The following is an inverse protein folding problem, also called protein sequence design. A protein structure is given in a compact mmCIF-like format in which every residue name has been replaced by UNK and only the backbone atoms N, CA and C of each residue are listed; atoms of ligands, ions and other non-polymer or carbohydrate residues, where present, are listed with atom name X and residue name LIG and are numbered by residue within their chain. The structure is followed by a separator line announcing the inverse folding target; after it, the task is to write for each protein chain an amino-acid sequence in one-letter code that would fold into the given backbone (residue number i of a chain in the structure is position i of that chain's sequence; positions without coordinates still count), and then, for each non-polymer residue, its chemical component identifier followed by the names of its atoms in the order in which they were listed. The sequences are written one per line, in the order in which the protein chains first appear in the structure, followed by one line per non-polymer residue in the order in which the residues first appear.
data_IF_184371875500
#
_entry.id   IF_184371875500
#
_cell.length_a   1.000
_cell.length_b   1.000
_cell.length_c   1.000
_cell.angle_alpha   90.00
_cell.angle_beta   90.00
_cell.angle_gamma   90.00
#
_symmetry.space_group_name_H-M   'P 1'
#
loop_
_entity.id
_entity.type
_entity.pdbx_description
1 polymer ?
#
# COMPACT_ATOMS: atom_id res chain seq x y z
N UNK A 1 22.23 -7.49 -13.29
CA UNK A 1 22.04 -8.63 -12.92
C UNK A 1 21.23 -9.08 -11.69
N UNK A 2 19.98 -9.64 -11.90
CA UNK A 2 19.08 -10.24 -10.55
C UNK A 2 19.28 -11.72 -10.84
N UNK A 3 19.50 -12.35 -9.49
CA UNK A 3 19.43 -13.67 -9.26
C UNK A 3 19.44 -14.06 -7.93
N UNK A 4 18.71 -15.29 -7.52
CA UNK A 4 18.71 -15.84 -6.37
C UNK A 4 19.87 -16.90 -6.52
N UNK A 5 20.34 -16.91 -5.35
CA UNK A 5 21.53 -17.55 -4.97
C UNK A 5 21.22 -18.46 -3.26
N UNK A 6 21.15 -19.86 -3.25
CA UNK A 6 20.79 -20.59 -1.88
C UNK A 6 22.45 -20.27 -1.39
N UNK A 7 22.23 -19.96 -0.40
CA UNK A 7 23.66 -19.89 0.81
C UNK A 7 23.31 -21.22 2.04
N UNK A 8 24.26 -21.97 2.22
CA UNK A 8 24.01 -22.68 3.05
C UNK A 8 24.63 -21.98 4.71
N UNK A 9 24.60 -22.91 5.44
CA UNK A 9 24.48 -22.25 7.11
C UNK A 9 25.97 -21.85 7.01
N UNK A 10 26.20 -20.80 7.77
CA UNK A 10 27.70 -19.85 8.00
C UNK A 10 28.55 -19.45 6.41
N UNK A 11 27.62 -19.65 5.43
CA UNK A 11 28.12 -19.08 4.23
C UNK A 11 28.62 -17.57 4.41
N UNK A 12 29.39 -17.02 3.63
CA UNK A 12 29.20 -15.12 3.86
C UNK A 12 29.18 -14.80 2.38
N UNK A 13 28.23 -13.88 3.06
CA UNK A 13 26.68 -13.71 1.41
C UNK A 13 27.59 -12.36 0.81
N UNK A 14 27.44 -11.80 1.67
CA UNK A 14 28.69 -10.10 1.65
C UNK A 14 29.92 -9.78 2.86
N UNK A 15 30.61 -9.55 2.13
CA UNK A 15 32.00 -9.62 3.23
C UNK A 15 32.20 -7.96 3.46
N UNK A 16 33.20 -7.97 4.39
CA UNK A 16 33.28 -6.43 5.05
C UNK A 16 34.72 -6.13 4.26
N UNK A 17 34.59 -4.84 4.47
CA UNK A 17 36.01 -4.17 3.28
C UNK A 17 35.96 -4.02 1.83
N UNK A 18 34.58 -4.77 1.12
CA UNK A 18 34.52 -4.56 -0.07
C UNK A 18 33.06 -2.99 -0.47
N UNK A 19 33.64 -2.74 -1.57
CA UNK A 19 32.46 -1.88 -2.15
C UNK A 19 31.07 -2.56 -2.53
N UNK A 20 30.18 -2.07 -2.44
CA UNK A 20 29.22 -2.59 -3.07
C UNK A 20 28.71 -2.56 -4.46
N UNK A 21 28.06 -3.27 -5.39
CA UNK A 21 27.86 -3.48 -6.26
C UNK A 21 26.04 -3.84 -6.30
N UNK A 22 25.10 -2.85 -6.02
CA UNK A 22 24.04 -3.17 -5.86
C UNK A 22 23.66 -3.71 -4.18
N UNK A 23 22.39 -4.47 -4.17
CA UNK A 23 21.87 -5.00 -2.71
C UNK A 23 21.43 -6.13 -3.12
N UNK A 24 21.00 -6.63 -1.81
CA UNK A 24 20.81 -8.14 -1.51
C UNK A 24 18.78 -8.06 -1.18
N UNK A 25 18.12 -8.65 -1.09
CA UNK A 25 16.89 -9.13 -1.07
C UNK A 25 16.87 -10.54 -0.33
N UNK A 26 16.34 -10.56 1.01
CA UNK A 26 16.44 -12.08 1.63
C UNK A 26 15.30 -12.65 1.15
N UNK A 27 14.86 -14.04 0.47
CA UNK A 27 13.55 -14.92 -0.26
C UNK A 27 13.43 -15.44 0.75
N UNK A 28 14.28 -16.03 1.39
CA UNK A 28 14.01 -17.24 2.72
C UNK A 28 15.11 -17.42 3.45
N UNK A 29 15.06 -18.04 4.80
CA UNK A 29 15.88 -18.31 5.58
C UNK A 29 16.38 -16.97 6.85
N UNK A 30 17.17 -17.42 7.54
CA UNK A 30 18.23 -15.97 8.02
C UNK A 30 19.59 -16.10 8.07
N UNK A 31 19.92 -14.17 8.40
CA UNK A 31 21.24 -14.11 7.87
C UNK A 31 21.82 -13.03 9.07
N UNK A 32 22.93 -12.79 9.66
CA UNK A 32 23.16 -12.79 10.43
C UNK A 32 24.56 -11.41 9.51
N UNK A 33 24.55 -10.24 10.96
CA UNK A 33 24.96 -9.32 10.79
C UNK A 33 26.63 -9.16 11.63
N UNK A 34 27.42 -9.37 11.54
CA UNK A 34 28.78 -9.40 11.90
C UNK A 34 30.16 -8.62 11.67
N UNK A 35 30.66 -8.08 13.07
CA UNK A 35 31.62 -7.45 12.99
C UNK A 35 32.66 -7.90 13.99
N UNK A 36 33.57 -8.74 13.24
CA UNK A 36 34.71 -9.40 13.68
C UNK A 36 34.30 -10.58 14.27
N UNK A 37 34.05 -10.97 15.48
CA UNK A 37 33.35 -11.92 16.25
C UNK A 37 32.11 -11.96 16.81
N UNK A 38 31.45 -10.69 16.87
CA UNK A 38 30.21 -10.09 17.45
C UNK A 38 29.29 -10.26 16.29
N UNK A 39 28.14 -10.95 16.46
CA UNK A 39 27.11 -11.05 16.01
C UNK A 39 26.03 -9.35 16.58
N UNK A 40 25.78 -8.77 15.61
CA UNK A 40 25.13 -7.14 15.95
C UNK A 40 23.98 -7.24 15.50
N UNK A 41 23.50 -8.07 14.81
CA UNK A 41 21.73 -8.21 14.52
C UNK A 41 21.52 -9.16 13.90
N UNK A 42 20.27 -9.71 13.62
CA UNK A 42 19.60 -11.17 12.58
C UNK A 42 18.69 -10.47 11.66
N UNK A 43 18.69 -10.72 10.61
CA UNK A 43 17.76 -10.45 9.49
C UNK A 43 16.76 -11.61 9.37
N UNK A 44 15.52 -11.85 9.23
CA UNK A 44 15.28 -13.30 9.46
C UNK A 44 13.50 -12.91 8.28
N UNK A 45 13.29 -12.02 7.98
CA UNK A 45 11.85 -11.73 7.28
C UNK A 45 12.15 -11.96 5.92
N UNK A 46 11.31 -12.55 4.79
CA UNK A 46 11.53 -12.34 3.58
C UNK A 46 11.16 -10.73 2.92
N UNK A 47 11.87 -10.41 2.20
CA UNK A 47 11.79 -9.62 1.37
C UNK A 47 12.40 -8.16 1.84
N UNK A 48 12.79 -8.72 3.05
CA UNK A 48 14.36 -7.66 3.47
C UNK A 48 15.66 -7.43 3.25
N UNK A 49 15.37 -6.03 2.54
CA UNK A 49 16.51 -5.10 1.68
C UNK A 49 17.92 -5.24 2.69
N UNK A 50 19.01 -5.90 2.12
CA UNK A 50 20.65 -5.45 2.88
C UNK A 50 21.61 -4.91 1.89
N UNK A 51 22.42 -4.77 2.55
CA UNK A 51 23.82 -4.50 2.09
C UNK A 51 24.10 -3.06 0.74
N UNK A 52 23.01 -2.48 0.85
CA UNK A 52 22.66 -1.35 0.17
C UNK A 52 23.45 -0.28 0.26
N UNK A 53 23.67 0.14 1.72
CA UNK A 53 24.22 1.07 2.00
C UNK A 53 25.74 1.36 1.30
N UNK A 54 26.72 0.62 1.10
CA UNK A 54 27.86 0.45 0.46
C UNK A 54 27.81 0.87 -0.94
N UNK A 55 26.98 1.09 -1.67
CA UNK A 55 26.26 1.21 -2.85
C UNK A 55 25.71 2.95 -3.01
N UNK A 56 25.05 3.03 -1.67
CA UNK A 56 24.39 4.42 -1.64
C UNK A 56 25.00 4.76 -1.43
N UNK A 57 26.00 5.31 -0.34
CA UNK A 57 27.17 6.02 0.17
C UNK A 57 28.32 5.91 0.04
N UNK A 58 28.66 5.03 -1.02
CA UNK A 58 30.09 4.55 -1.96
C UNK A 58 31.40 4.65 -1.34
N UNK A 59 30.62 4.25 0.41
CA UNK A 59 31.92 3.60 1.34
C UNK A 59 31.72 1.98 1.21
N UNK A 60 33.29 1.27 1.98
CA UNK A 60 33.18 -0.17 2.05
C UNK A 60 31.97 -0.34 3.01
N UNK A 61 32.01 -1.45 2.62
CA UNK A 61 31.10 -2.38 4.12
C UNK A 61 31.75 -2.13 5.60
N UNK A 62 31.09 -1.60 6.57
CA UNK A 62 31.70 -2.17 7.89
C UNK A 62 31.61 -3.09 8.32
N UNK A 63 30.24 -4.28 8.13
CA UNK A 63 30.36 -5.55 8.84
C UNK A 63 30.18 -6.61 7.51
N UNK A 64 30.33 -7.58 7.73
CA UNK A 64 29.86 -9.02 7.37
C UNK A 64 28.29 -9.40 7.37
N UNK A 65 27.93 -9.43 5.98
CA UNK A 65 26.23 -10.65 6.38
C UNK A 65 26.99 -12.02 6.28
N UNK A 66 26.35 -12.77 7.12
CA UNK A 66 26.74 -14.03 6.92
C UNK A 66 25.31 -15.23 6.64
N UNK A 67 24.91 -16.04 6.01
CA UNK A 67 24.07 -16.92 6.45
C UNK A 67 24.01 -18.03 8.01
N UNK A 68 22.67 -17.52 8.59
CA UNK A 68 22.55 -18.18 9.82
C UNK A 68 21.36 -19.68 9.33
N UNK A 69 21.32 -20.48 9.15
CA UNK A 69 20.77 -22.01 8.49
C UNK A 69 20.59 -21.49 7.20
N UNK A 70 19.98 -22.46 6.69
CA UNK A 70 19.95 -22.44 4.58
C UNK A 70 19.50 -21.27 4.55
N UNK A 71 20.04 -20.29 3.81
CA UNK A 71 18.94 -19.11 3.21
C UNK A 71 18.93 -19.00 1.81
N UNK A 72 18.06 -18.31 1.09
CA UNK A 72 17.52 -17.96 -0.07
C UNK A 72 17.79 -16.27 -0.44
N UNK A 73 18.85 -15.69 -1.37
CA UNK A 73 19.09 -14.46 -1.28
C UNK A 73 19.15 -13.83 -2.74
N UNK A 74 18.09 -12.90 -2.91
CA UNK A 74 18.13 -12.10 -4.03
C UNK A 74 19.49 -11.15 -4.37
N UNK A 75 20.42 -11.19 -5.46
CA UNK A 75 21.57 -10.10 -5.49
C UNK A 75 21.09 -9.29 -6.72
N UNK A 76 20.82 -8.26 -6.61
CA UNK A 76 20.68 -7.19 -7.73
C UNK A 76 21.88 -6.10 -7.88
N UNK A 77 22.55 -7.01 -8.55
CA UNK A 77 23.75 -6.16 -9.09
C UNK A 77 23.36 -4.96 -10.70
N UNK A 78 23.25 -4.30 -10.18
CA UNK A 78 22.27 -3.07 -11.02
C UNK A 78 22.75 -1.77 -10.38
N UNK A 79 23.19 -0.95 -11.01
CA UNK A 79 23.22 0.40 -10.16
C UNK A 79 22.07 0.59 -10.20
N UNK A 80 21.96 1.30 -8.53
CA UNK A 80 20.82 1.57 -7.40
C UNK A 80 20.03 2.67 -8.87
N UNK A 81 20.62 3.80 -9.23
CA UNK A 81 19.80 4.98 -9.96
C UNK A 81 19.54 4.18 -11.01
N UNK A 82 20.12 3.41 -12.29
CA UNK A 82 19.31 2.72 -13.06
C UNK A 82 18.00 2.16 -12.20
N UNK A 83 18.15 1.23 -11.19
CA UNK A 83 16.94 0.51 -10.88
C UNK A 83 15.90 1.43 -10.00
N UNK A 84 16.19 2.87 -9.58
CA UNK A 84 15.21 3.36 -9.07
C UNK A 84 14.70 4.58 -10.26
N UNK A 85 14.70 4.58 -11.76
CA UNK A 85 14.65 4.78 -12.26
C UNK A 85 13.23 3.93 -13.11
N UNK A 86 14.08 3.06 -12.95
CA UNK A 86 13.51 1.28 -13.64
C UNK A 86 11.60 1.75 -13.05
N UNK A 87 11.94 1.78 -11.46
CA UNK A 87 11.44 1.10 -10.51
C UNK A 87 11.14 1.99 -9.26
N UNK A 88 10.51 3.18 -9.63
CA UNK A 88 10.35 4.04 -8.39
C UNK A 88 9.99 3.63 -6.87
N UNK A 89 9.30 2.99 -7.05
CA UNK A 89 8.61 2.07 -5.24
C UNK A 89 9.84 1.39 -4.94
N UNK A 90 10.86 1.11 -5.68
CA UNK A 90 12.46 0.49 -5.02
C UNK A 90 13.18 1.73 -4.42
N UNK A 91 12.82 2.82 -4.79
CA UNK A 91 13.46 4.35 -3.94
C UNK A 91 12.79 4.34 -2.68
N UNK A 92 11.48 4.45 -2.06
CA UNK A 92 10.33 4.28 -1.21
C UNK A 92 10.52 3.25 0.26
N UNK A 93 10.89 1.82 -0.79
CA UNK A 93 11.07 1.00 0.29
C UNK A 93 12.65 0.93 0.52
N UNK A 94 13.80 1.65 -0.25
CA UNK A 94 15.07 1.81 0.79
C UNK A 94 14.72 2.94 1.20
N UNK A 95 13.84 3.84 1.29
CA UNK A 95 14.16 5.34 2.59
C UNK A 95 13.35 4.41 3.23
N UNK A 96 12.16 4.09 3.30
CA UNK A 96 11.28 3.71 4.46
C UNK A 96 12.28 2.68 5.19
N UNK A 97 12.72 2.06 4.75
CA UNK A 97 13.87 0.78 5.89
C UNK A 97 15.10 1.56 6.24
N UNK A 98 15.69 2.21 5.99
CA UNK A 98 16.32 3.12 5.96
C UNK A 98 16.63 4.34 7.28
N UNK A 99 15.44 4.71 7.16
CA UNK A 99 14.52 5.42 7.91
C UNK A 99 14.24 5.26 9.61
N UNK A 100 13.69 3.57 9.42
CA UNK A 100 13.73 2.74 10.62
C UNK A 100 14.77 2.30 11.18
N UNK A 101 15.74 1.84 10.09
CA UNK A 101 17.05 1.31 10.95
C UNK A 101 17.82 2.72 11.59
N UNK A 102 17.59 3.77 11.08
CA UNK A 102 18.32 4.67 11.71
C UNK A 102 17.54 5.28 13.44
N UNK A 103 16.11 4.95 13.10
CA UNK A 103 15.03 5.50 14.71
C UNK A 103 15.99 4.62 15.64
N UNK A 104 15.71 3.24 15.31
CA UNK A 104 16.19 2.28 16.36
C UNK A 104 17.82 2.46 16.55
N UNK A 105 18.92 2.86 15.87
CA UNK A 105 19.94 3.05 16.13
C UNK A 105 20.19 4.40 17.12
N UNK A 106 19.41 5.59 16.91
CA UNK A 106 19.63 6.35 18.09
C UNK A 106 18.97 5.93 19.29
N UNK A 107 17.45 5.60 19.09
CA UNK A 107 17.01 4.89 20.56
C UNK A 107 18.07 4.29 21.23
N UNK A 108 18.81 3.21 20.58
CA UNK A 108 20.01 2.60 21.53
C UNK A 108 21.11 3.28 21.82
N UNK A 109 21.34 4.61 20.70
CA UNK A 109 22.77 5.26 21.19
C UNK A 109 22.28 6.43 22.34
N UNK A 110 21.05 6.80 22.61
CA UNK A 110 20.36 7.77 23.63
C UNK A 110 19.84 7.38 25.00
N UNK A 111 19.84 6.00 25.36
CA UNK A 111 19.40 5.64 26.48
C UNK A 111 19.79 6.31 27.63
N UNK A 112 19.35 7.57 28.26
CA UNK A 112 19.20 7.70 29.44
C UNK A 112 18.06 8.80 29.61
N UNK A 113 16.91 9.52 30.12
CA UNK A 113 15.88 10.17 30.55
C UNK A 113 15.34 11.33 29.65
N UNK A 114 14.09 11.60 29.71
CA UNK A 114 13.18 11.55 31.03
C UNK A 114 12.32 10.18 31.30
N UNK A 115 11.95 10.66 32.60
CA UNK A 115 11.49 9.54 33.43
C UNK A 115 9.86 8.86 32.98
N UNK A 116 10.34 7.11 33.27
CA UNK A 116 9.04 6.60 33.62
C UNK A 116 7.54 6.91 34.45
N UNK A 117 7.19 8.13 33.87
CA UNK A 117 5.90 8.33 34.54
C UNK A 117 4.70 9.09 33.36
N UNK A 118 5.49 9.61 32.07
CA UNK A 118 4.55 10.18 30.95
C UNK A 118 4.95 9.33 29.43
N UNK A 119 5.67 8.11 29.87
CA UNK A 119 6.03 7.34 28.51
C UNK A 119 4.72 6.14 27.81
N UNK A 120 3.96 6.44 28.51
CA UNK A 120 2.43 5.67 28.06
C UNK A 120 1.68 6.70 26.89
N UNK A 121 2.33 7.52 26.72
CA UNK A 121 1.63 8.73 25.83
C UNK A 121 2.23 8.94 24.39
N UNK A 122 3.56 8.25 23.99
CA UNK A 122 4.31 8.83 22.99
C UNK A 122 4.64 7.73 21.89
N UNK A 123 3.86 6.57 21.54
CA UNK A 123 3.71 5.82 20.79
C UNK A 123 3.03 6.29 19.39
N UNK A 124 2.16 7.36 19.11
CA UNK A 124 1.46 7.64 18.35
C UNK A 124 2.38 9.36 17.58
N UNK A 125 3.25 9.59 17.54
CA UNK A 125 3.49 11.02 16.64
C UNK A 125 2.64 10.79 15.15
N UNK A 126 1.31 10.35 15.16
CA UNK A 126 0.97 10.68 14.08
C UNK A 126 1.22 12.05 13.68
N UNK A 127 1.43 12.72 12.44
CA UNK A 127 1.86 13.85 11.97
C UNK A 127 0.71 14.62 11.93
N UNK A 128 0.52 15.47 13.22
CA UNK A 128 -0.87 15.94 13.15
C UNK A 128 -1.71 16.99 11.58
N UNK A 129 -2.37 16.18 11.41
CA UNK A 129 -3.03 17.02 10.26
C UNK A 129 -3.56 18.63 10.40
N UNK A 130 -3.26 19.54 10.23
CA UNK A 130 -3.78 20.62 10.53
C UNK A 130 -4.13 21.27 9.41
N UNK A 131 -5.30 21.97 9.05
CA UNK A 131 -6.27 22.69 8.38
C UNK A 131 -6.49 23.91 8.57
N UNK A 132 -6.54 25.10 7.75
CA UNK A 132 -6.92 26.18 8.08
C UNK A 132 -8.36 26.14 6.86
N UNK A 133 -9.35 26.51 7.30
CA UNK A 133 -10.92 27.12 6.76
C UNK A 133 -10.82 28.52 6.64
N UNK A 134 -10.99 29.30 5.38
CA UNK A 134 -10.88 30.51 5.24
C UNK A 134 -12.70 30.87 5.07
N UNK A 135 -13.61 31.17 5.93
CA UNK A 135 -14.96 31.41 5.39
C UNK A 135 -15.68 32.70 6.38
N UNK A 136 -16.51 33.41 5.90
CA UNK A 136 -16.64 35.21 6.56
C UNK A 136 -17.87 33.74 7.96
N UNK A 137 -18.57 33.44 7.65
CA UNK A 137 -19.59 32.01 8.34
C UNK A 137 -19.13 31.68 9.04
N UNK A 138 -18.94 31.73 10.59
CA UNK A 138 -18.20 31.00 11.52
C UNK A 138 -19.03 30.03 11.78
N UNK A 139 -20.54 29.49 11.47
CA UNK A 139 -20.85 28.42 11.40
C UNK A 139 -20.59 26.80 10.54
N UNK A 140 -20.04 27.58 9.41
CA UNK A 140 -19.19 26.68 8.12
C UNK A 140 -17.89 26.36 8.49
N UNK A 141 -17.25 26.99 9.33
CA UNK A 141 -16.02 26.48 10.19
C UNK A 141 -16.24 25.67 11.47
N UNK A 142 -17.42 26.21 12.07
CA UNK A 142 -17.68 24.75 13.13
C UNK A 142 -18.06 23.93 12.62
N UNK A 143 -18.70 23.55 11.82
CA UNK A 143 -19.27 22.51 10.62
C UNK A 143 -17.99 21.71 10.55
N UNK A 144 -17.06 22.49 9.94
CA UNK A 144 -15.96 21.27 9.15
C UNK A 144 -15.00 21.04 10.48
N UNK A 145 -14.59 22.01 11.33
CA UNK A 145 -14.25 21.96 12.62
C UNK A 145 -14.60 20.60 12.99
N UNK A 146 -16.00 20.12 13.17
CA UNK A 146 -16.61 19.13 14.48
C UNK A 146 -16.47 18.00 12.80
N UNK A 147 -16.59 18.25 11.48
CA UNK A 147 -17.08 17.08 10.94
C UNK A 147 -15.80 16.37 10.38
N UNK A 148 -14.46 17.04 10.76
CA UNK A 148 -13.36 16.68 10.25
C UNK A 148 -12.48 15.95 11.30
N UNK A 149 -12.22 16.58 12.62
CA UNK A 149 -12.06 15.76 13.88
C UNK A 149 -11.84 14.51 14.27
N UNK A 150 -12.77 13.62 13.42
CA UNK A 150 -12.71 12.55 13.62
C UNK A 150 -11.75 11.55 13.46
N UNK A 151 -10.98 12.48 12.19
CA UNK A 151 -9.51 11.58 11.74
C UNK A 151 -8.40 12.62 12.40
N UNK A 152 -8.97 13.06 13.65
CA UNK A 152 -7.35 13.55 14.47
C UNK A 152 -7.41 15.15 14.05
N UNK A 153 -7.75 15.26 12.72
CA UNK A 153 -6.98 16.45 11.73
C UNK A 153 -8.02 17.60 13.25
N UNK A 154 -6.64 18.21 13.07
CA UNK A 154 -6.74 19.85 13.87
C UNK A 154 -7.09 21.28 12.90
N UNK A 155 -8.46 21.33 12.88
CA UNK A 155 -9.06 22.62 12.27
C UNK A 155 -8.95 24.04 12.73
N UNK A 156 -8.32 25.12 11.92
CA UNK A 156 -7.94 26.36 12.51
C UNK A 156 -9.26 27.09 11.72
N UNK A 157 -9.62 28.36 12.16
CA UNK A 157 -10.62 29.20 11.00
C UNK A 157 -10.34 30.60 11.50
N UNK A 158 -10.60 31.54 9.96
CA UNK A 158 -10.43 32.49 9.74
C UNK A 158 -11.76 33.09 9.29
N UNK A 159 -12.18 34.34 9.63
CA UNK A 159 -13.17 35.01 9.11
C UNK A 159 -12.80 35.76 7.59
N UNK A 160 -11.29 36.07 7.18
CA UNK A 160 -10.94 36.58 5.88
C UNK A 160 -9.74 36.46 6.30
N UNK A 161 -8.94 37.15 4.71
CA UNK A 161 -7.74 37.69 3.98
C UNK A 161 -7.08 37.30 5.15
N UNK A 162 -7.07 38.61 5.83
CA UNK A 162 -5.95 39.09 6.88
C UNK A 162 -5.72 38.32 7.90
N UNK A 163 -6.48 37.66 8.70
CA UNK A 163 -6.23 36.69 9.78
C UNK A 163 -5.78 35.46 9.09
N UNK A 164 -6.14 35.00 7.63
CA UNK A 164 -5.37 33.55 7.50
C UNK A 164 -4.60 34.28 6.93
N UNK A 165 -3.72 34.81 6.79
CA UNK A 165 -2.29 35.66 6.19
C UNK A 165 -1.46 35.83 7.54
N UNK A 166 -2.34 36.28 8.38
CA UNK A 166 -1.42 36.23 10.09
C UNK A 166 -1.19 34.94 10.54
N UNK A 167 -2.24 33.92 10.49
CA UNK A 167 -2.26 32.74 11.28
C UNK A 167 -1.17 31.89 10.02
N UNK A 168 -1.22 31.52 9.14
CA UNK A 168 -0.17 30.92 7.99
C UNK A 168 1.37 32.13 8.07
N UNK A 169 1.52 33.30 8.34
CA UNK A 169 2.58 33.71 9.21
C UNK A 169 3.57 32.52 10.48
N UNK A 170 2.70 32.11 11.57
CA UNK A 170 3.29 32.01 12.72
C UNK A 170 2.93 30.00 12.80
N UNK A 171 2.50 29.76 11.42
CA UNK A 171 2.13 28.37 11.33
C UNK A 171 2.22 27.37 9.96
N UNK A 172 2.38 26.14 10.13
CA UNK A 172 2.21 25.56 8.98
C UNK A 172 1.15 24.94 8.47
N UNK A 173 0.30 25.01 7.80
CA UNK A 173 -0.96 23.90 7.28
C UNK A 173 -0.48 22.91 6.34
N UNK A 174 -1.23 22.08 6.24
CA UNK A 174 -1.33 20.47 5.37
C UNK A 174 -2.44 20.99 4.50
N UNK A 175 -3.43 21.79 4.57
CA UNK A 175 -4.35 22.35 3.35
C UNK A 175 -4.93 23.66 3.93
N UNK A 176 -5.29 24.06 2.88
CA UNK A 176 -5.83 25.61 3.41
C UNK A 176 -7.26 25.24 2.57
N UNK A 177 -8.65 25.79 3.02
CA UNK A 177 -9.92 25.64 2.45
C UNK A 177 -10.32 27.03 2.58
N UNK A 178 -10.46 27.75 1.13
CA UNK A 178 -10.85 29.00 1.55
C UNK A 178 -12.95 29.50 0.51
N UNK A 179 -13.75 29.91 1.32
CA UNK A 179 -14.98 30.21 0.58
C UNK A 179 -14.99 30.77 -0.59
N UNK A 180 -15.55 30.55 -1.64
CA UNK A 180 -15.46 31.37 -2.93
C UNK A 180 -16.74 32.34 -3.29
N UNK A 181 -17.50 31.83 -2.26
CA UNK A 181 -18.62 33.29 -1.42
C UNK A 181 -18.30 34.20 -0.84
N UNK A 182 -16.49 34.17 -0.52
CA UNK A 182 -16.13 35.71 -0.37
C UNK A 182 -16.31 36.48 -0.82
N UNK A 183 -16.67 38.01 -0.71
CA UNK A 183 -16.79 39.23 -1.16
C UNK A 183 -16.22 39.59 -2.72
N UNK A 184 -15.93 40.30 -3.30
CA UNK A 184 -15.25 40.26 -4.60
C UNK A 184 -14.25 38.95 -4.90
N UNK A 185 -13.00 39.72 -5.02
CA UNK A 185 -12.00 38.14 -5.66
C UNK A 185 -11.39 38.15 -4.53
N UNK A 186 -11.70 38.09 -3.21
CA UNK A 186 -11.38 37.24 -2.13
C UNK A 186 -10.19 36.53 -1.82
N UNK A 187 -11.09 35.30 -2.36
CA UNK A 187 -10.38 34.17 -2.23
C UNK A 187 -9.46 33.97 -3.68
N UNK A 188 -9.67 34.65 -4.77
CA UNK A 188 -8.57 34.42 -5.45
C UNK A 188 -7.36 34.77 -5.17
N UNK A 189 -6.98 36.21 -4.78
CA UNK A 189 -6.45 37.24 -3.80
C UNK A 189 -5.54 36.59 -2.98
N UNK A 190 -6.49 36.22 -1.87
CA UNK A 190 -5.63 35.08 -0.94
C UNK A 190 -5.19 33.90 -1.56
N UNK A 191 -5.22 33.50 -1.95
CA UNK A 191 -4.64 32.00 -2.74
C UNK A 191 -3.47 32.67 -3.66
N UNK A 192 -3.62 33.95 -4.04
CA UNK A 192 -1.97 34.34 -4.49
C UNK A 192 -1.31 34.60 -3.71
N UNK A 193 -1.79 35.39 -2.69
CA UNK A 193 -0.64 35.95 -1.37
C UNK A 193 -0.64 34.70 -0.72
N UNK A 194 -0.76 33.56 -0.76
CA UNK A 194 -0.43 32.27 0.20
C UNK A 194 0.64 31.65 -0.70
N UNK A 195 0.88 31.94 -2.12
CA UNK A 195 1.73 31.19 -2.97
C UNK A 195 3.19 32.17 -2.69
N UNK A 196 3.22 32.98 -2.00
CA UNK A 196 3.88 34.10 -1.99
C UNK A 196 4.29 33.66 0.01
N UNK A 197 3.72 33.07 0.51
CA UNK A 197 3.90 33.39 2.08
C UNK A 197 4.39 32.23 2.63
N UNK A 198 5.64 32.19 3.15
CA UNK A 198 6.72 31.27 3.53
C UNK A 198 5.82 30.13 4.00
N UNK A 199 5.28 29.84 5.46
CA UNK A 199 4.65 29.02 5.93
C UNK A 199 3.55 28.01 4.61
N UNK A 200 3.02 28.71 3.65
CA UNK A 200 1.75 27.96 3.25
C UNK A 200 1.83 28.22 1.82
N UNK A 201 3.10 28.22 0.80
CA UNK A 201 3.49 28.34 -0.43
C UNK A 201 3.33 26.77 -0.87
N UNK A 202 3.40 25.62 0.16
CA UNK A 202 3.45 24.27 -0.57
C UNK A 202 1.85 23.53 -0.19
N UNK A 203 1.19 24.61 0.66
CA UNK A 203 0.50 24.18 1.44
C UNK A 203 -0.94 23.84 -0.08
N UNK A 204 -1.78 22.95 -0.57
CA UNK A 204 -2.61 22.89 -1.57
C UNK A 204 -4.14 23.61 -0.77
N UNK A 205 -4.57 24.25 -1.95
CA UNK A 205 -5.49 25.38 -1.66
C UNK A 205 -6.93 24.92 -1.94
N UNK A 206 -7.96 24.68 -1.47
CA UNK A 206 -9.48 23.90 -1.89
C UNK A 206 -10.24 24.83 -1.89
N UNK A 207 -11.03 24.98 -2.92
CA UNK A 207 -12.09 25.77 -2.70
C UNK A 207 -13.14 25.31 -2.27
N UNK A 208 -13.74 26.17 -1.15
CA UNK A 208 -15.43 25.48 -1.40
C UNK A 208 -16.48 26.36 -1.83
N UNK A 209 -17.58 26.11 -2.89
CA UNK A 209 -18.05 26.32 -3.76
C UNK A 209 -19.57 26.15 -3.08
N UNK A 210 -20.53 26.78 -3.88
CA UNK A 210 -22.06 26.87 -3.66
C UNK A 210 -22.50 25.97 -4.54
N UNK A 211 -23.26 24.72 -4.83
CA UNK A 211 -23.74 23.95 -5.46
C UNK A 211 -24.42 24.49 -6.38
N UNK A 212 -24.21 24.42 -7.77
CA UNK A 212 -24.85 25.01 -8.98
C UNK A 212 -24.08 26.31 -9.28
N UNK A 213 -22.77 26.96 -8.63
CA UNK A 213 -22.11 28.32 -9.22
C UNK A 213 -20.91 27.59 -9.65
N UNK A 214 -21.68 27.57 -11.10
CA UNK A 214 -20.09 26.51 -12.28
C UNK A 214 -19.24 27.95 -12.65
N UNK A 215 -19.60 29.48 -11.97
CA UNK A 215 -18.86 30.62 -12.44
C UNK A 215 -17.52 30.53 -11.21
N UNK A 216 -18.05 30.47 -9.89
CA UNK A 216 -17.50 30.18 -8.71
C UNK A 216 -16.26 29.31 -8.77
N UNK A 217 -17.12 27.91 -9.66
CA UNK A 217 -15.83 26.81 -10.17
C UNK A 217 -15.01 26.99 -11.08
N UNK A 218 -15.37 27.82 -12.21
CA UNK A 218 -14.36 28.38 -13.47
C UNK A 218 -13.45 29.33 -13.30
N UNK A 219 -13.65 30.02 -12.62
CA UNK A 219 -12.72 31.31 -10.95
C UNK A 219 -11.68 30.48 -10.32
N UNK A 220 -12.08 29.15 -9.72
CA UNK A 220 -11.24 28.38 -8.74
C UNK A 220 -10.09 27.97 -9.24
N UNK A 221 -10.61 27.13 -10.66
CA UNK A 221 -9.82 26.22 -11.55
C UNK A 221 -8.54 27.28 -12.02
N UNK A 222 -9.10 28.18 -12.69
CA UNK A 222 -8.25 29.58 -13.28
C UNK A 222 -7.49 30.31 -12.19
N UNK A 223 -7.67 30.30 -11.08
CA UNK A 223 -6.82 30.51 -10.53
C UNK A 223 -5.97 29.62 -9.73
N UNK A 224 -6.11 28.48 -10.03
CA UNK A 224 -5.07 27.45 -9.80
C UNK A 224 -5.61 26.95 -8.04
N UNK A 225 -6.76 26.65 -7.77
CA UNK A 225 -6.92 25.80 -6.71
C UNK A 225 -6.86 24.55 -7.00
N UNK A 226 -6.21 23.58 -5.82
CA UNK A 226 -6.08 22.02 -5.98
C UNK A 226 -6.99 21.67 -6.30
N UNK A 227 -8.41 21.77 -5.67
CA UNK A 227 -9.81 20.66 -5.92
C UNK A 227 -10.86 22.08 -5.27
N UNK A 228 -12.17 21.91 -6.08
CA UNK A 228 -13.41 22.07 -4.98
C UNK A 228 -14.17 21.57 -4.47
N UNK A 229 -14.68 21.99 -3.07
CA UNK A 229 -15.55 21.13 -2.39
C UNK A 229 -17.04 21.96 -2.15
N UNK A 230 -18.41 21.41 -2.70
CA UNK A 230 -19.13 21.94 -2.70
C UNK A 230 -20.12 21.66 -0.81
N UNK A 231 -21.14 22.79 -0.82
CA UNK A 231 -21.59 23.43 0.26
C UNK A 231 -23.02 23.19 -0.20
N UNK A 232 -24.22 22.69 0.31
CA UNK A 232 -23.53 22.27 1.67
C UNK A 232 -22.39 21.22 1.95
N UNK A 233 -21.87 20.84 2.63
CA UNK A 233 -20.77 19.84 2.74
C UNK A 233 -21.20 18.12 2.83
N UNK A 234 -20.69 17.30 1.80
CA UNK A 234 -21.14 15.88 2.27
C UNK A 234 -19.48 15.92 2.30
N UNK A 235 -19.57 15.29 4.04
CA UNK A 235 -18.01 15.26 4.85
C UNK A 235 -17.48 14.39 4.17
N UNK A 236 -17.75 12.99 3.95
CA UNK A 236 -17.36 12.30 3.74
C UNK A 236 -16.12 12.05 1.86
N UNK A 237 -16.87 13.23 0.67
CA UNK A 237 -16.28 13.76 0.19
C UNK A 237 -15.47 14.87 0.09
N UNK A 238 -15.94 15.90 1.12
CA UNK A 238 -15.00 16.34 1.53
C UNK A 238 -13.41 15.83 2.39
N UNK A 239 -13.74 15.23 3.18
CA UNK A 239 -12.52 14.65 3.25
C UNK A 239 -11.75 13.53 2.46
N UNK A 240 -12.66 13.15 1.39
CA UNK A 240 -11.90 12.58 0.05
C UNK A 240 -11.17 13.06 -0.62
N UNK A 241 -11.77 14.01 -0.77
CA UNK A 241 -10.97 15.14 -1.79
C UNK A 241 -9.59 15.99 -0.98
N UNK A 242 -9.83 15.84 0.41
CA UNK A 242 -9.08 16.76 1.21
C UNK A 242 -7.71 15.55 1.98
N UNK A 243 -7.85 13.85 1.55
CA UNK A 243 -7.16 13.24 1.45
C UNK A 243 -6.08 12.90 0.26
N UNK A 244 -7.00 13.24 -0.87
CA UNK A 244 -6.58 13.22 -2.35
C UNK A 244 -5.48 14.49 -2.11
N UNK A 245 -5.74 15.67 -2.24
CA UNK A 245 -4.91 16.73 -2.06
C UNK A 245 -3.76 16.87 -1.34
N UNK A 246 -3.78 16.19 -0.07
CA UNK A 246 -3.10 16.32 1.27
C UNK A 246 -1.90 14.94 0.66
N UNK A 247 -2.30 14.02 -0.35
CA UNK A 247 -1.08 12.97 -1.06
C UNK A 247 -1.46 11.97 0.70
N UNK A 248 -2.85 11.56 1.32
CA UNK A 248 -2.60 10.88 2.52
C UNK A 248 -3.05 9.72 1.53
N UNK A 249 -2.49 8.84 2.55
CA UNK A 249 -3.43 6.70 2.46
C UNK A 249 -5.10 7.23 2.66
N UNK A 250 -5.93 7.44 1.56
CA UNK A 250 -7.22 7.62 1.72
C UNK A 250 -8.04 6.42 1.92
N UNK A 251 -7.56 5.18 2.46
CA UNK A 251 -7.61 3.94 2.85
C UNK A 251 -7.82 4.24 4.35
N UNK A 252 -6.93 5.03 4.65
CA UNK A 252 -6.74 4.68 6.12
C UNK A 252 -8.01 5.02 6.68
N UNK A 253 -9.06 5.89 6.19
CA UNK A 253 -10.74 5.98 6.65
C UNK A 253 -11.52 4.68 7.14
N UNK A 254 -10.69 3.62 6.50
CA UNK A 254 -11.33 2.16 6.57
C UNK A 254 -10.41 1.35 7.19
N UNK A 255 -9.36 1.54 7.05
CA UNK A 255 -7.99 0.80 6.83
C UNK A 255 -7.45 0.76 8.19
N UNK A 256 -7.43 0.65 9.08
CA UNK A 256 -5.90 0.80 10.54
C UNK A 256 -5.53 -0.69 10.91
N UNK A 257 -4.06 -0.05 10.71
CA UNK A 257 -2.92 -0.78 11.19
C UNK A 257 -2.84 -0.87 12.92
N UNK A 258 -2.85 -1.94 13.26
CA UNK A 258 -2.49 -1.69 14.88
C UNK A 258 -1.72 -3.06 15.45
N UNK A 259 -0.60 -3.01 15.80
CA UNK A 259 0.27 -4.40 16.29
C UNK A 259 0.46 -5.50 14.87
N UNK A 260 0.04 -6.68 15.15
CA UNK A 260 0.25 -6.77 13.54
C UNK A 260 -0.98 -7.28 12.46
N UNK A 261 -2.29 -6.57 12.71
CA UNK A 261 -3.04 -7.00 12.34
C UNK A 261 -3.95 -5.79 11.88
N UNK A 262 -4.25 -5.58 10.17
CA UNK A 262 -4.93 -4.66 9.67
C UNK A 262 -6.40 -4.65 9.97
N UNK A 263 -6.93 -3.55 10.20
CA UNK A 263 -8.20 -3.47 10.90
C UNK A 263 -8.77 -3.10 9.66
N UNK A 264 -10.01 -3.56 9.26
CA UNK A 264 -11.19 -3.02 7.86
C UNK A 264 -12.52 -2.94 8.76
N UNK A 265 -12.68 -1.54 8.97
CA UNK A 265 -13.58 -0.99 9.85
C UNK A 265 -14.94 -0.96 8.80
N UNK A 266 -16.36 -1.58 8.76
CA UNK A 266 -17.29 -1.43 7.96
C UNK A 266 -17.69 -0.23 8.06
N UNK A 267 -18.11 0.80 6.91
CA UNK A 267 -18.79 1.78 7.50
C UNK A 267 -20.08 1.87 7.54
N UNK A 268 -21.10 2.63 8.57
CA UNK A 268 -22.46 2.46 8.78
C UNK A 268 -23.14 2.37 7.69
N UNK A 269 -22.86 3.36 6.53
CA UNK A 269 -23.96 3.14 5.56
C UNK A 269 -22.83 3.21 4.53
N UNK A 270 -23.70 2.81 3.44
CA UNK A 270 -22.46 2.55 1.75
C UNK A 270 -23.31 3.65 0.86
N UNK A 271 -22.64 4.16 0.34
CA UNK A 271 -23.08 5.32 -0.61
C UNK A 271 -22.28 4.83 -1.81
N UNK A 272 -23.01 4.71 -2.81
CA UNK A 272 -21.97 4.66 -4.36
C UNK A 272 -20.38 5.35 -4.38
N UNK A 273 -20.18 6.31 -3.84
CA UNK A 273 -18.93 7.20 -3.51
C UNK A 273 -18.19 6.08 -2.49
N UNK A 274 -18.55 5.39 -1.29
CA UNK A 274 -17.74 5.06 -0.53
C UNK A 274 -17.41 3.56 -1.16
N UNK A 275 -18.56 2.95 -1.68
CA UNK A 275 -18.10 1.53 -2.61
C UNK A 275 -17.56 1.96 -3.17
N UNK A 276 -17.11 2.59 -4.32
CA UNK A 276 -16.50 2.76 -5.49
C UNK A 276 -14.76 3.50 -4.78
N UNK A 277 -14.52 3.84 -3.54
CA UNK A 277 -13.61 4.69 -3.08
C UNK A 277 -12.71 3.69 -2.05
N UNK A 278 -13.47 2.91 -1.56
CA UNK A 278 -13.59 1.26 -1.03
C UNK A 278 -12.07 0.68 -2.03
N UNK A 279 -13.41 -0.04 -2.97
CA UNK A 279 -12.55 -0.86 -3.95
C UNK A 279 -11.66 -0.46 -4.94
N UNK A 280 -11.25 0.93 -5.15
CA UNK A 280 -10.47 1.62 -5.68
C UNK A 280 -8.80 1.54 -5.01
N UNK A 281 -8.99 1.61 -3.82
CA UNK A 281 -7.84 1.68 -3.06
C UNK A 281 -7.90 -0.16 -1.77
N UNK A 282 -8.37 -0.89 -1.92
CA UNK A 282 -8.33 -2.13 -1.38
C UNK A 282 -7.09 -3.04 -1.54
N UNK A 283 -6.93 -3.08 -2.81
CA UNK A 283 -5.56 -3.53 -3.27
C UNK A 283 -3.67 -3.35 -3.16
N UNK A 284 -4.06 -1.84 -3.23
CA UNK A 284 -2.51 -1.35 -2.86
C UNK A 284 -2.67 -1.41 -1.18
N UNK A 285 -3.81 -1.77 -1.09
CA UNK A 285 -4.20 -1.18 0.93
C UNK A 285 -3.35 -2.98 1.39
N UNK A 286 -3.49 -4.58 0.64
CA UNK A 286 -3.07 -5.06 1.27
C UNK A 286 -1.83 -5.07 0.87
N UNK A 287 -1.81 -4.77 -0.85
CA UNK A 287 0.04 -5.02 -0.97
C UNK A 287 0.63 -4.43 -0.13
N UNK A 288 0.68 -2.93 0.64
CA UNK A 288 1.19 -2.16 1.60
C UNK A 288 1.13 -3.30 3.06
N UNK A 289 0.14 -3.16 3.33
CA UNK A 289 0.42 -4.82 4.56
C UNK A 289 1.15 -5.86 4.45
N UNK A 290 0.79 -6.07 3.42
CA UNK A 290 1.91 -7.71 3.22
C UNK A 290 3.25 -7.24 3.15
N UNK A 291 3.79 -5.65 2.76
CA UNK A 291 5.39 -5.82 2.20
C UNK A 291 5.25 -5.18 3.79
N UNK A 292 4.33 -4.44 4.76
CA UNK A 292 4.58 -4.48 6.05
C UNK A 292 5.12 -6.02 6.90
N UNK A 293 4.56 -6.98 6.77
CA UNK A 293 4.80 -7.95 7.45
C UNK A 293 3.21 -8.62 8.40
N UNK A 294 2.18 -7.77 8.01
CA UNK A 294 0.95 -8.28 8.76
C UNK A 294 0.14 -8.96 7.62
N UNK A 295 -0.35 -10.11 8.28
CA UNK A 295 -0.68 -11.08 7.24
C UNK A 295 -2.01 -11.98 7.97
N UNK A 296 -3.01 -10.62 8.94
CA UNK A 296 -4.21 -10.93 9.50
C UNK A 296 -4.83 -9.66 9.30
N UNK A 297 -6.16 -10.16 9.01
CA UNK A 297 -7.03 -9.05 8.49
C UNK A 297 -7.88 -9.40 9.70
N UNK A 298 -8.79 -8.15 10.27
CA UNK A 298 -9.95 -8.10 11.24
C UNK A 298 -10.75 -7.28 10.59
N UNK A 299 -12.02 -8.23 9.83
CA UNK A 299 -13.53 -6.83 9.51
C UNK A 299 -14.23 -6.74 10.56
N UNK A 300 -14.27 -5.65 10.56
CA UNK A 300 -15.33 -4.78 12.04
C UNK A 300 -16.35 -4.71 11.42
N UNK A 301 -17.19 -5.53 11.06
CA UNK A 301 -19.10 -5.48 11.26
C UNK A 301 -19.94 -4.64 12.42
N UNK A 302 -19.34 -4.44 13.05
CA UNK A 302 -20.17 -4.07 14.60
C UNK A 302 -20.73 -2.79 13.89
N UNK A 303 -20.05 -1.45 13.55
CA UNK A 303 -20.56 -0.41 13.29
C UNK A 303 -21.62 -0.77 11.94
N UNK A 304 -21.97 -1.86 11.15
CA UNK A 304 -23.01 -1.73 10.27
C UNK A 304 -24.42 -1.31 10.85
N UNK A 305 -25.24 -0.58 9.93
CA UNK A 305 -26.57 -0.75 10.48
C UNK A 305 -27.47 -2.26 10.00
N UNK A 306 -27.07 -2.40 8.79
CA UNK A 306 -27.98 -3.53 7.59
C UNK A 306 -26.96 -4.41 6.91
N UNK A 307 -27.10 -5.18 6.77
CA UNK A 307 -26.27 -5.98 5.87
C UNK A 307 -26.96 -5.84 4.26
N UNK A 308 -26.52 -4.90 3.24
CA UNK A 308 -27.48 -4.77 2.00
C UNK A 308 -26.16 -4.95 1.33
N UNK A 309 -26.52 -5.20 -0.11
CA UNK A 309 -26.05 -5.36 -1.19
C UNK A 309 -24.68 -4.74 -1.33
N UNK A 310 -24.26 -3.24 -0.94
CA UNK A 310 -23.01 -2.91 -0.72
C UNK A 310 -22.35 -3.03 0.09
N UNK A 311 -22.38 -3.78 0.73
CA UNK A 311 -21.68 -3.92 2.06
C UNK A 311 -21.05 -5.38 1.86
N UNK A 312 -22.06 -6.58 0.83
CA UNK A 312 -22.17 -7.72 0.45
C UNK A 312 -20.54 -7.66 -0.38
N UNK A 313 -20.90 -6.41 -1.34
CA UNK A 313 -20.23 -6.26 -2.65
C UNK A 313 -18.78 -5.84 -1.68
N UNK A 314 -18.76 -5.03 -1.35
CA UNK A 314 -17.07 -4.19 -0.79
C UNK A 314 -16.92 -5.35 0.22
N UNK A 315 -17.29 -6.20 0.61
CA UNK A 315 -16.30 -7.59 1.48
C UNK A 315 -16.10 -8.62 0.55
N UNK A 316 -17.05 -8.85 -0.23
CA UNK A 316 -17.11 -10.10 -1.59
C UNK A 316 -15.18 -9.41 -2.20
N UNK A 317 -15.99 -8.10 -3.13
CA UNK A 317 -14.31 -7.57 -3.71
C UNK A 317 -12.90 -7.45 -2.51
N UNK A 318 -12.81 -7.54 -1.53
CA UNK A 318 -11.84 -8.03 -0.58
C UNK A 318 -11.70 -9.29 -0.69
N UNK A 319 -12.79 -10.03 -0.68
CA UNK A 319 -12.42 -11.74 -1.22
C UNK A 319 -11.59 -12.05 -2.46
N UNK A 320 -12.36 -11.19 -3.07
CA UNK A 320 -11.37 -11.59 -4.53
C UNK A 320 -9.97 -11.55 -4.54
N UNK A 321 -9.61 -10.06 -4.03
CA UNK A 321 -8.09 -9.48 -4.10
C UNK A 321 -7.39 -10.44 -2.64
N UNK A 322 -8.46 -10.85 -1.99
CA UNK A 322 -7.20 -12.27 -1.14
C UNK A 322 -6.60 -13.54 -2.19
N UNK A 323 -7.43 -13.86 -2.64
CA UNK A 323 -7.82 -15.17 -3.33
C UNK A 323 -6.31 -15.57 -3.95
N UNK A 324 -5.56 -14.57 -4.63
CA UNK A 324 -3.97 -15.06 -4.38
C UNK A 324 -2.90 -15.32 -3.88
N UNK A 325 -3.51 -14.62 -2.07
CA UNK A 325 -2.60 -14.51 -1.04
C UNK A 325 -3.07 -15.39 -0.20
N UNK A 326 -2.98 -16.59 -0.36
CA UNK A 326 -3.47 -17.76 0.71
C UNK A 326 -2.45 -17.82 1.90
N UNK A 327 -1.71 -17.06 1.57
CA UNK A 327 -0.92 -16.79 3.43
C UNK A 327 -1.31 -15.61 4.36
N UNK A 328 -2.32 -14.66 3.71
CA UNK A 328 -3.31 -14.10 4.58
C UNK A 328 -4.48 -15.07 5.21
N UNK A 329 -4.61 -14.48 6.85
CA UNK A 329 -5.93 -14.92 7.70
C UNK A 329 -7.15 -14.05 7.82
N UNK A 330 -7.83 -13.85 7.63
CA UNK A 330 -9.35 -13.34 7.81
C UNK A 330 -9.73 -13.82 8.87
N UNK A 331 -10.53 -12.89 9.95
CA UNK A 331 -11.72 -12.67 10.98
C UNK A 331 -12.70 -11.79 11.03
N UNK A 332 -13.65 -11.60 10.32
CA UNK A 332 -14.81 -11.19 11.03
C UNK A 332 -15.73 -11.06 12.02
N UNK A 333 -15.90 -10.07 12.42
CA UNK A 333 -16.35 -9.77 14.43
C UNK A 333 -18.18 -9.79 13.27
N UNK A 334 -18.89 -10.29 13.53
CA UNK A 334 -20.08 -10.80 13.52
C UNK A 334 -20.82 -11.59 14.74
N UNK A 335 -22.09 -11.49 14.92
CA UNK A 335 -22.74 -12.03 15.98
C UNK A 335 -24.14 -13.04 15.16
N UNK A 336 -24.53 -13.61 15.80
CA UNK A 336 -26.34 -14.86 15.35
C UNK A 336 -26.00 -15.25 13.89
N UNK A 337 -26.91 -14.21 13.41
CA UNK A 337 -27.60 -15.28 12.02
C UNK A 337 -26.46 -14.14 10.84
N UNK A 338 -26.03 -13.16 11.25
CA UNK A 338 -25.35 -12.47 10.18
C UNK A 338 -23.48 -13.13 10.08
N UNK A 339 -23.35 -13.55 11.04
CA UNK A 339 -22.22 -14.37 10.66
C UNK A 339 -21.68 -14.94 9.59
N UNK A 340 -23.00 -16.14 9.62
CA UNK A 340 -23.09 -17.51 8.76
C UNK A 340 -23.89 -16.75 6.90
N UNK A 341 -24.28 -15.62 7.24
CA UNK A 341 -24.49 -14.99 6.00
C UNK A 341 -22.95 -14.55 5.33
N UNK A 342 -21.75 -14.08 6.08
CA UNK A 342 -20.49 -13.48 5.70
C UNK A 342 -19.57 -14.84 4.80
N UNK A 343 -19.66 -16.33 5.37
CA UNK A 343 -19.13 -16.97 4.88
C UNK A 343 -19.37 -18.10 3.94
N UNK A 344 -21.06 -17.28 3.71
CA UNK A 344 -21.58 -17.67 2.42
C UNK A 344 -21.33 -17.10 1.22
N UNK A 345 -20.21 -16.22 0.69
CA UNK A 345 -19.79 -15.23 -0.08
C UNK A 345 -18.88 -15.96 -0.30
N UNK A 346 -18.53 -16.04 -1.37
CA UNK A 346 -17.59 -16.85 -2.78
C UNK A 346 -15.81 -15.93 -2.09
N UNK A 347 -15.01 -17.11 -2.10
CA UNK A 347 -13.71 -16.62 -1.11
C UNK A 347 -13.83 -16.25 0.12
N UNK A 348 -15.09 -16.36 0.96
CA UNK A 348 -14.72 -16.46 2.71
C UNK A 348 -15.16 -17.42 3.19
N UNK A 349 -15.30 -18.45 2.61
CA UNK A 349 -16.13 -19.53 3.69
C UNK A 349 -14.70 -20.18 4.63
N UNK A 350 -13.97 -19.78 4.12
CA UNK A 350 -12.57 -20.25 5.42
C UNK A 350 -12.37 -19.30 6.70
N UNK A 351 -13.15 -17.97 6.65
CA UNK A 351 -13.14 -16.72 7.42
C UNK A 351 -13.31 -16.95 8.76
N UNK A 352 -12.76 -16.60 9.67
CA UNK A 352 -13.20 -16.84 11.65
C UNK A 352 -14.02 -15.96 11.46
N UNK A 353 -15.17 -16.46 12.37
CA UNK A 353 -16.27 -15.77 12.79
C UNK A 353 -16.47 -15.62 13.89
N UNK A 354 -15.78 -14.16 14.54
CA UNK A 354 -16.01 -13.62 15.99
C UNK A 354 -16.63 -13.37 15.90
N UNK A 355 -17.16 -13.06 17.45
CA UNK A 355 -17.77 -12.22 18.06
C UNK A 355 -17.46 -10.78 18.84
N UNK A 356 -16.05 -10.82 19.13
CA UNK A 356 -15.14 -9.11 19.19
C UNK A 356 -14.13 -9.51 18.71
N UNK A 357 -13.17 -8.55 19.09
CA UNK A 357 -11.53 -8.61 18.57
C UNK A 357 -11.08 -9.05 19.56
N UNK A 358 -11.14 -9.65 20.58
CA UNK A 358 -10.33 -10.87 21.46
C UNK A 358 -10.69 -11.90 20.91
N UNK A 359 -11.46 -12.51 20.64
CA UNK A 359 -12.33 -13.47 19.99
C UNK A 359 -11.52 -13.79 18.31
N UNK A 360 -11.38 -12.73 17.71
CA UNK A 360 -10.74 -12.38 16.38
C UNK A 360 -8.82 -13.26 16.64
N UNK A 361 -8.49 -12.26 17.88
CA UNK A 361 -7.28 -12.14 18.30
C UNK A 361 -6.44 -14.06 18.35
N UNK A 362 -7.92 -14.56 19.24
CA UNK A 362 -7.51 -16.18 19.42
C UNK A 362 -7.49 -16.91 18.43
N UNK A 363 -8.48 -16.58 17.44
CA UNK A 363 -8.81 -17.19 16.19
C UNK A 363 -7.41 -17.59 15.47
N UNK A 364 -6.23 -15.89 15.48
CA UNK A 364 -5.39 -15.70 14.94
C UNK A 364 -4.14 -16.90 15.59
N UNK A 365 -4.51 -17.03 16.80
CA UNK A 365 -3.37 -17.75 17.18
C UNK A 365 -3.28 -19.35 17.44
N UNK A 366 -4.94 -19.98 17.21
CA UNK A 366 -4.89 -21.59 16.45
C UNK A 366 -4.27 -21.84 15.52
N UNK A 367 -3.45 -22.72 15.23
CA UNK A 367 -2.30 -23.24 14.34
C UNK A 367 -3.14 -24.20 13.79
N UNK A 368 -4.31 -23.64 12.17
CA UNK A 368 -4.44 -24.46 11.11
C UNK A 368 -3.71 -25.00 10.51
N UNK A 369 -3.23 -26.38 10.72
CA UNK A 369 -2.69 -27.15 9.81
C UNK A 369 -3.46 -26.58 8.12
N UNK A 370 -2.78 -25.87 7.69
CA UNK A 370 -3.37 -26.13 5.89
C UNK A 370 -3.06 -27.50 5.41
N UNK A 371 -3.81 -28.37 5.18
CA UNK A 371 -3.75 -29.17 4.00
C UNK A 371 -3.51 -28.42 2.56
N UNK A 372 -2.16 -28.37 2.59
CA UNK A 372 -1.77 -28.01 0.65
C UNK A 372 -2.68 -29.09 0.45
N UNK A 373 -3.59 -29.12 -0.57
CA UNK A 373 -4.20 -29.74 -1.66
C UNK A 373 -3.11 -29.69 -2.82
N UNK A 374 -2.00 -30.92 -2.74
CA UNK A 374 -1.55 -30.54 -4.19
C UNK A 374 -2.02 -30.96 -5.24
N UNK A 375 -2.53 -30.09 -6.02
CA UNK A 375 -3.04 -30.18 -7.64
C UNK A 375 -1.91 -30.80 -8.24
N UNK A 376 -2.41 -32.16 -7.78
CA UNK A 376 -1.56 -33.20 -9.30
C UNK A 376 -1.54 -32.31 -10.86
N UNK A 377 -0.43 -32.08 -10.28
CA UNK A 377 0.11 -31.64 -12.04
C UNK A 377 -0.68 -33.10 -12.46
N UNK A 378 -1.67 -32.84 -13.59
CA UNK A 378 -1.55 -33.99 -14.66
C UNK A 378 -0.59 -33.54 -15.32
N UNK A 379 0.18 -34.76 -15.44
CA UNK A 379 1.38 -34.83 -16.42
C UNK A 379 0.94 -34.64 -17.25
N UNK A 380 1.63 -33.85 -18.23
CA UNK A 380 0.93 -33.63 -19.74
C UNK A 380 1.85 -34.65 -20.47
N UNK A 381 1.47 -36.02 -20.95
CA UNK A 381 1.87 -36.91 -21.91
C UNK A 381 2.12 -35.91 -22.79
N UNK A 382 3.80 -36.41 -23.10
CA UNK A 382 4.47 -36.06 -24.29
C UNK A 382 4.04 -35.84 -25.28
N UNK A 383 3.17 -35.22 -26.37
CA UNK A 383 2.69 -35.76 -27.57
C UNK A 383 3.44 -36.37 -28.18
N UNK A 384 3.05 -37.64 -28.55
CA UNK A 384 3.66 -38.64 -29.70
C UNK A 384 3.82 -38.03 -31.12
N UNK A 385 4.70 -37.48 -31.47
CA UNK A 385 4.52 -37.33 -33.41
C UNK A 385 3.91 -38.22 -34.05
N UNK A 386 3.27 -37.53 -35.03
CA UNK A 386 2.33 -38.53 -35.81
C UNK A 386 3.37 -39.56 -36.66
N UNK A 387 3.27 -40.57 -36.51
CA UNK A 387 4.15 -41.24 -37.36
C UNK A 387 4.08 -41.25 -38.95
N UNK A 388 4.69 -40.81 -39.97
CA UNK A 388 4.55 -41.39 -41.49
C UNK A 388 4.66 -42.43 -41.51
N UNK A 389 3.67 -43.28 -41.94
CA UNK A 389 2.95 -44.76 -42.22
C UNK A 389 3.55 -44.22 -43.61
N UNK A 390 4.79 -44.70 -44.18
CA UNK A 390 5.10 -44.90 -45.34
C UNK A 390 4.13 -46.09 -46.44
N UNK A 391 3.76 -45.38 -47.46
CA UNK A 391 2.89 -46.41 -48.09
C UNK A 391 4.13 -47.86 -48.34
N UNK A 392 3.25 -48.95 -48.58
CA UNK A 392 3.37 -50.08 -49.03
C UNK A 392 2.73 -49.91 -50.24
N UNK A 393 3.74 -50.28 -51.74
CA UNK A 393 3.29 -50.59 -52.73
C UNK A 393 2.95 -51.71 -52.75
N UNK A 394 1.53 -51.70 -54.25
CA UNK A 394 0.65 -52.82 -54.42
C UNK A 394 1.30 -53.74 -55.60
N UNK A 395 1.15 -55.14 -55.18
CA UNK A 395 1.98 -56.36 -56.12
C UNK A 395 0.57 -56.37 -56.87
N UNK A 396 0.46 -56.03 -58.23
CA UNK A 396 -0.66 -57.27 -59.15
C UNK A 396 0.46 -56.63 -60.85
N UNK A 397 0.30 -58.16 -61.04
CA UNK A 397 0.06 -58.89 -62.41
C UNK A 397 0.45 -58.08 -63.78
N UNK A 398 1.21 -58.95 -64.64
CA UNK A 398 1.34 -59.27 -65.57
C UNK A 398 2.37 -58.35 -66.96
N UNK A 399 3.00 -58.90 -66.77
CA UNK A 399 3.19 -59.39 -68.16
C UNK A 399 4.07 -58.29 -69.56
N UNK A 400 5.21 -58.68 -69.60
CA UNK A 400 5.86 -58.44 -71.04
C UNK A 400 6.14 -57.22 -72.28
N UNK A 401 6.67 -57.09 -72.89
CA UNK A 401 7.23 -55.92 -73.30
C UNK A 401 7.20 -55.68 -74.82
N UNK A 402 7.51 -53.84 -75.20
CA UNK A 402 8.21 -53.80 -76.41
C UNK A 402 8.36 -52.47 -76.63
N UNK A 403 9.59 -51.37 -76.59
CA UNK A 403 10.48 -51.22 -77.82
C UNK A 403 10.68 -50.23 -77.81
N UNK A 404 11.24 -49.45 -78.33
CA UNK A 404 11.66 -47.97 -79.15
C UNK A 404 11.61 -46.90 -78.63
N UNK A 405 12.73 -46.40 -78.12
CA UNK A 405 13.60 -45.32 -79.07
C UNK A 405 12.80 -43.49 -79.39
N UNK A 406 13.62 -42.82 -79.70
CA UNK A 406 13.88 -41.73 -78.88
C UNK A 406 13.29 -40.39 -79.67
N UNK A 407 13.77 -39.58 -79.00
CA UNK A 407 13.75 -37.75 -79.83
C UNK A 407 12.21 -37.20 -79.66
N UNK A 408 12.89 -35.96 -79.80
CA UNK A 408 13.13 -34.87 -80.18
C UNK A 408 12.86 -33.29 -79.43
N UNK A 409 13.71 -32.53 -79.30
CA UNK A 409 13.62 -31.20 -79.06
C UNK A 409 12.94 -30.37 -79.37
N UNK A 410 12.34 -29.56 -78.63
CA UNK A 410 11.93 -28.05 -78.84
C UNK A 410 11.57 -27.06 -78.12
#
# INVERSE_FOLDING_TARGET
MIRSVQHPDGEVILPEGELGKGFCVLETGTIEVVKGDKVLSTIDAPGSVFGELSEILGIKRDVTIRAKGDCVVRHVEENLEVIVMKNPKVAVKLIRTLGRRLNRMNEIAFGQLPSETEAGAALEESQEVKLLVVDDKAAIIEQLKVGLARNGWIVSGAAGEAEALSQCQSEVFNCILISMALPDDSAITLRRKLKTTTNAINAPVVGMIVVGDEESQTRAIEAGFAECISKPFDLIKAEAALYGVMQLDSSERYFKVEEDYLYFELPEEFTTFIVNDIQENIESRIHNTINEGILKIVIDTTPLLEMDEAAVEVVGHLAEALEKLPMMRVAIIAEGEDGEMWNNLDGAEDWGICADVAEAKEYFEQEHEYEYEEEEEEEAAPAEAPAEEAEAPAEEGEAAPEAAAPEEEA
#
